data_IF_047868104161
#
_entry.id   IF_047868104161
#
_cell.length_a   1.000
_cell.length_b   1.000
_cell.length_c   1.000
_cell.angle_alpha   90.00
_cell.angle_beta   90.00
_cell.angle_gamma   90.00
#
_symmetry.space_group_name_H-M   'P 1'
#
loop_
_entity.id
_entity.type
_entity.pdbx_description
1 polymer ?
#
# COMPACT_ATOMS: atom_id res chain seq x y z
N UNK A 1 -15.52 24.45 -41.32
CA UNK A 1 -14.67 23.64 -41.45
C UNK A 1 -14.47 23.48 -39.73
N UNK A 2 -15.39 23.02 -39.10
CA UNK A 2 -14.60 23.54 -37.84
C UNK A 2 -12.77 22.72 -37.36
N UNK A 3 -12.25 23.51 -36.25
CA UNK A 3 -10.93 23.04 -36.02
C UNK A 3 -11.05 21.77 -34.68
N UNK A 4 -10.59 20.95 -35.06
CA UNK A 4 -10.30 19.62 -34.36
C UNK A 4 -10.56 19.88 -32.55
N UNK A 5 -11.24 19.23 -31.33
CA UNK A 5 -11.21 19.31 -30.51
C UNK A 5 -10.66 18.45 -29.84
N UNK A 6 -9.26 19.00 -29.75
CA UNK A 6 -8.36 17.57 -28.84
C UNK A 6 -9.28 17.51 -26.99
N UNK A 7 -10.24 16.91 -27.14
CA UNK A 7 -10.69 16.52 -25.52
C UNK A 7 -9.57 15.50 -24.64
N UNK A 8 -9.85 16.43 -23.95
CA UNK A 8 -9.05 16.20 -21.97
C UNK A 8 -8.87 14.64 -22.01
N UNK A 9 -7.70 14.44 -21.75
CA UNK A 9 -7.30 12.50 -21.33
C UNK A 9 -7.00 13.32 -19.92
N UNK A 10 -7.99 13.59 -18.77
CA UNK A 10 -8.16 14.10 -17.44
C UNK A 10 -8.13 12.67 -16.65
N UNK A 11 -7.07 11.71 -16.32
CA UNK A 11 -7.07 11.48 -14.72
C UNK A 11 -8.07 10.48 -14.13
N UNK A 12 -7.86 9.29 -14.44
CA UNK A 12 -7.99 7.82 -13.89
C UNK A 12 -6.61 8.04 -12.96
N UNK A 13 -6.56 8.14 -11.68
CA UNK A 13 -5.82 7.98 -11.18
C UNK A 13 -5.63 7.14 -10.53
N UNK A 14 -5.31 5.59 -10.91
CA UNK A 14 -4.52 4.27 -10.41
C UNK A 14 -4.91 4.45 -8.94
N UNK A 15 -5.94 4.61 -8.59
CA UNK A 15 -6.74 3.89 -7.30
C UNK A 15 -6.71 2.29 -6.92
N UNK A 16 -5.95 1.44 -6.09
CA UNK A 16 -6.03 0.34 -5.80
C UNK A 16 -6.34 0.06 -4.47
N UNK A 17 -7.80 -0.18 -4.36
CA UNK A 17 -8.00 -0.46 -2.87
C UNK A 17 -7.59 -1.94 -2.55
N UNK A 18 -6.61 -1.84 -1.60
CA UNK A 18 -6.42 -3.38 -1.28
C UNK A 18 -7.28 -3.59 0.42
N UNK A 19 -7.81 -4.95 0.50
CA UNK A 19 -8.73 -5.58 1.15
C UNK A 19 -8.17 -6.73 1.64
N UNK A 20 -8.11 -6.37 2.55
CA UNK A 20 -7.99 -8.04 3.50
C UNK A 20 -8.60 -8.92 3.28
N UNK A 21 -8.67 -10.30 2.47
CA UNK A 21 -9.43 -11.21 2.43
C UNK A 21 -9.09 -12.27 3.54
N UNK A 22 -7.76 -12.88 4.09
CA UNK A 22 -7.76 -13.95 4.40
C UNK A 22 -6.53 -13.52 5.15
N UNK A 23 -5.66 -14.08 6.70
CA UNK A 23 -4.88 -14.06 6.75
C UNK A 23 -4.45 -15.74 7.03
N UNK A 24 -3.56 -16.85 5.99
CA UNK A 24 -3.50 -18.47 6.56
C UNK A 24 -2.01 -17.96 6.77
N UNK A 25 -1.91 -18.37 8.11
CA UNK A 25 -1.10 -19.23 8.80
C UNK A 25 -0.54 -20.68 8.00
N UNK A 26 0.44 -21.27 7.64
CA UNK A 26 1.04 -22.35 7.19
C UNK A 26 2.78 -22.59 7.43
N UNK A 27 3.26 -23.45 8.66
CA UNK A 27 4.61 -23.77 8.65
C UNK A 27 5.03 -22.54 8.53
N UNK A 28 4.99 -21.57 9.88
CA UNK A 28 5.92 -20.64 9.93
C UNK A 28 5.90 -19.20 9.04
N UNK A 29 4.94 -19.00 8.03
CA UNK A 29 4.67 -18.31 6.84
C UNK A 29 3.14 -17.83 6.89
N UNK A 30 3.40 -16.64 6.82
CA UNK A 30 2.13 -15.71 6.86
C UNK A 30 2.13 -15.61 5.31
N UNK A 31 0.60 -15.72 4.89
CA UNK A 31 -0.15 -15.43 3.65
C UNK A 31 -0.85 -14.80 3.57
N UNK A 32 -0.78 -13.35 3.35
CA UNK A 32 -1.97 -12.24 3.20
C UNK A 32 -2.71 -11.73 2.06
N UNK A 33 -3.78 -12.42 2.16
CA UNK A 33 -4.47 -12.52 0.72
C UNK A 33 -5.07 -11.05 1.08
N UNK A 34 -4.41 -9.92 0.12
CA UNK A 34 -5.04 -8.50 0.01
C UNK A 34 -5.50 -8.72 -1.61
N UNK A 35 -6.67 -8.53 -1.67
CA UNK A 35 -7.37 -8.28 -2.96
C UNK A 35 -7.52 -6.79 -3.10
N UNK A 36 -6.52 -6.78 -4.43
CA UNK A 36 -6.43 -5.81 -4.92
C UNK A 36 -7.58 -4.89 -6.14
N UNK A 37 -8.45 -4.25 -5.36
CA UNK A 37 -9.80 -4.15 -7.01
C UNK A 37 -9.46 -2.34 -6.87
N UNK A 38 -8.90 -2.48 -8.74
CA UNK A 38 -8.94 -1.20 -9.23
C UNK A 38 -8.66 -1.15 -10.47
N UNK A 39 -7.74 0.02 -10.72
CA UNK A 39 -7.54 -0.35 -12.13
C UNK A 39 -5.79 0.40 -12.20
N UNK A 40 -5.01 -0.77 -12.71
CA UNK A 40 -3.58 -0.84 -12.71
C UNK A 40 -3.04 -0.89 -14.36
N UNK A 41 -2.28 0.16 -14.56
CA UNK A 41 -2.22 0.48 -16.21
C UNK A 41 -2.90 0.24 -17.42
N UNK A 42 -4.09 0.46 -16.92
CA UNK A 42 -5.30 0.29 -18.14
C UNK A 42 -5.86 -0.94 -18.21
N UNK A 43 -5.36 -1.54 -16.68
CA UNK A 43 -6.09 -3.21 -16.66
C UNK A 43 -6.78 -3.27 -15.10
N UNK A 44 -8.09 -4.03 -15.33
CA UNK A 44 -8.78 -3.92 -13.98
C UNK A 44 -8.08 -5.16 -13.36
N UNK A 45 -7.35 -5.14 -12.18
CA UNK A 45 -6.68 -6.42 -11.36
C UNK A 45 -7.50 -6.67 -10.49
N UNK A 46 -7.99 -8.34 -10.97
CA UNK A 46 -8.71 -8.79 -9.88
C UNK A 46 -8.95 -9.29 -8.67
N UNK A 47 -7.43 -9.95 -8.37
CA UNK A 47 -6.67 -10.60 -7.11
C UNK A 47 -5.03 -10.93 -7.31
N UNK A 48 -4.22 -10.08 -6.56
CA UNK A 48 -2.94 -10.69 -6.68
C UNK A 48 -2.58 -11.14 -4.64
N UNK A 49 -1.94 -12.20 -4.68
CA UNK A 49 -1.81 -12.57 -3.67
C UNK A 49 -0.42 -12.26 -3.04
N UNK A 50 -0.49 -11.76 -1.94
CA UNK A 50 1.10 -11.56 -0.80
C UNK A 50 1.51 -12.32 -0.29
N UNK A 51 2.73 -13.21 -0.31
CA UNK A 51 3.63 -14.04 1.08
C UNK A 51 4.03 -13.29 2.19
N UNK A 52 3.32 -12.21 2.18
CA UNK A 52 4.40 -11.84 3.91
C UNK A 52 5.00 -10.62 3.43
N UNK A 53 5.89 -9.91 4.30
CA UNK A 53 7.55 -9.31 3.94
C UNK A 53 8.57 -9.38 3.13
N UNK A 54 9.22 -8.93 2.92
CA UNK A 54 10.53 -8.89 2.51
C UNK A 54 11.03 -8.01 3.39
N UNK A 55 11.31 -8.75 4.33
CA UNK A 55 12.80 -7.89 5.19
C UNK A 55 14.15 -9.04 5.17
N UNK A 56 15.24 -7.52 5.04
CA UNK A 56 16.65 -8.28 5.29
C UNK A 56 17.44 -7.13 6.41
N UNK A 57 18.57 -7.41 6.00
CA UNK A 57 19.58 -6.22 7.34
C UNK A 57 19.31 -5.01 6.36
N UNK A 58 18.97 -4.80 5.46
CA UNK A 58 19.05 -3.21 4.41
C UNK A 58 17.90 -2.97 5.10
N UNK A 59 16.38 -3.29 5.44
CA UNK A 59 15.42 -2.62 5.72
C UNK A 59 14.87 -2.92 7.13
N UNK A 60 15.04 -4.26 7.91
CA UNK A 60 14.98 -4.07 9.31
C UNK A 60 15.27 -3.15 10.18
N UNK A 61 14.49 -2.34 11.02
CA UNK A 61 14.43 -1.22 11.99
C UNK A 61 15.08 -0.06 11.55
N UNK A 62 15.02 0.02 10.44
CA UNK A 62 15.13 1.24 9.70
C UNK A 62 14.21 2.55 9.72
N UNK A 63 13.35 1.87 10.22
CA UNK A 63 12.31 3.21 10.09
C UNK A 63 12.15 3.48 11.71
N UNK A 64 12.68 2.61 12.93
CA UNK A 64 12.85 3.00 14.10
C UNK A 64 13.63 4.33 14.57
N UNK A 65 14.54 4.65 13.22
CA UNK A 65 14.62 6.13 13.81
C UNK A 65 13.53 7.76 13.59
N UNK A 66 12.42 7.33 12.77
CA UNK A 66 11.10 7.57 12.91
C UNK A 66 10.15 7.18 13.88
N UNK A 67 10.65 6.66 15.26
CA UNK A 67 9.92 5.84 16.21
C UNK A 67 8.57 4.82 15.46
N UNK A 68 8.89 3.88 14.84
CA UNK A 68 7.86 3.28 13.83
C UNK A 68 8.92 2.11 13.74
N UNK A 69 8.16 1.08 14.00
CA UNK A 69 8.68 -0.38 14.08
C UNK A 69 8.19 -1.31 13.56
N UNK A 70 9.10 -2.13 13.27
CA UNK A 70 9.04 -3.04 11.16
C UNK A 70 7.24 -3.91 11.74
N UNK A 71 6.65 -4.18 13.35
CA UNK A 71 6.07 -4.61 13.15
C UNK A 71 4.65 -3.60 12.69
N UNK A 72 4.66 -1.85 13.56
CA UNK A 72 3.66 -1.16 13.13
C UNK A 72 3.38 -1.26 11.57
N UNK A 73 4.43 -1.40 11.26
CA UNK A 73 4.40 -1.35 9.56
C UNK A 73 3.86 -2.69 9.25
N UNK A 74 3.75 -3.60 9.75
CA UNK A 74 3.13 -4.80 9.43
C UNK A 74 1.70 -4.83 9.31
N UNK A 75 1.44 -4.46 10.56
CA UNK A 75 -0.11 -3.49 11.17
C UNK A 75 -0.95 -2.83 10.55
N UNK A 76 -0.05 -1.86 9.47
CA UNK A 76 -0.56 -0.84 8.51
C UNK A 76 -1.37 -2.00 6.98
N UNK A 77 -0.98 -2.93 6.61
CA UNK A 77 -0.88 -3.99 5.66
C UNK A 77 -2.10 -4.70 6.06
N UNK A 78 -2.59 -5.24 7.63
CA UNK A 78 -2.90 -6.39 7.94
C UNK A 78 -4.71 -5.43 8.56
N UNK A 79 -4.12 -4.45 8.91
CA UNK A 79 -5.73 -3.88 9.40
C UNK A 79 -6.77 -3.51 8.20
N UNK A 80 -6.45 -1.90 7.68
CA UNK A 80 -7.31 -1.80 6.22
C UNK A 80 -6.29 -0.93 5.59
N UNK A 81 -5.43 -1.08 5.50
CA UNK A 81 -4.70 -0.17 4.42
C UNK A 81 -5.02 0.60 2.80
N UNK A 82 -5.10 2.06 2.51
CA UNK A 82 -4.99 2.06 1.70
C UNK A 82 -3.98 2.62 0.86
N UNK A 83 -4.10 1.50 -0.23
CA UNK A 83 -2.77 1.33 -1.74
C UNK A 83 -3.15 2.70 -2.14
N UNK A 84 -1.82 2.82 -2.85
CA UNK A 84 -1.96 3.87 -3.66
C UNK A 84 -0.43 3.69 -4.67
N UNK A 85 -1.29 4.03 -5.72
CA UNK A 85 0.12 4.00 -6.68
C UNK A 85 0.23 5.32 -7.14
N UNK A 86 1.30 5.67 -7.49
CA UNK A 86 2.24 7.20 -7.78
C UNK A 86 3.29 7.28 -8.89
N UNK A 87 3.02 7.18 -10.08
CA UNK A 87 4.24 6.75 -10.90
C UNK A 87 4.84 5.20 -10.71
N UNK A 88 6.04 5.37 -9.96
CA UNK A 88 6.86 4.14 -9.87
C UNK A 88 6.60 3.86 -8.05
N UNK A 89 5.95 4.16 -7.60
CA UNK A 89 5.78 4.41 -6.29
C UNK A 89 4.85 3.52 -5.49
N UNK A 90 5.04 2.73 -4.68
CA UNK A 90 3.30 1.89 -4.01
C UNK A 90 3.47 2.56 -2.76
N UNK A 91 2.36 3.44 -2.24
CA UNK A 91 2.24 4.14 -1.13
C UNK A 91 0.78 2.81 0.18
N UNK A 92 0.90 2.69 0.94
CA UNK A 92 -0.38 2.67 1.94
C UNK A 92 -0.10 3.08 3.13
N UNK A 93 -1.72 3.71 3.30
CA UNK A 93 -2.23 4.54 4.31
C UNK A 93 -2.60 3.54 5.12
N UNK A 94 -2.16 3.41 6.56
CA UNK A 94 -3.21 2.71 7.58
C UNK A 94 -2.79 2.75 8.81
N UNK A 95 -3.33 2.11 10.09
CA UNK A 95 -2.92 2.31 11.11
C UNK A 95 -2.60 1.49 11.60
N UNK A 96 -1.77 1.18 12.90
CA UNK A 96 -1.37 0.37 13.31
C UNK A 96 -2.58 0.06 14.88
N UNK A 97 -2.15 -1.26 15.04
CA UNK A 97 -3.07 -1.58 16.09
C UNK A 97 -3.16 -1.17 17.55
N UNK A 98 -1.93 0.28 17.98
CA UNK A 98 -2.12 0.85 18.94
C UNK A 98 -2.76 2.59 18.17
N UNK A 99 -3.35 2.50 17.19
CA UNK A 99 -4.13 3.66 16.52
C UNK A 99 -3.72 4.57 15.65
N UNK A 100 -2.04 4.57 15.50
CA UNK A 100 -1.20 5.61 14.93
C UNK A 100 -1.71 5.43 13.04
N UNK A 101 -1.81 6.70 12.82
CA UNK A 101 -1.32 6.92 11.04
C UNK A 101 -0.46 6.53 10.87
N UNK A 102 0.37 5.60 9.93
CA UNK A 102 1.01 5.92 9.54
C UNK A 102 1.13 5.40 7.81
N UNK A 103 1.86 6.12 7.02
CA UNK A 103 2.41 6.16 5.96
C UNK A 103 3.63 5.16 5.13
N UNK A 104 3.58 4.26 4.50
CA UNK A 104 4.13 3.58 3.76
C UNK A 104 4.61 3.29 2.70
N UNK A 105 5.92 3.78 2.41
CA UNK A 105 6.32 3.47 1.06
C UNK A 105 7.01 2.46 0.79
N UNK A 106 6.43 1.47 -0.28
CA UNK A 106 6.93 0.69 -0.75
C UNK A 106 7.13 -0.02 -2.15
N UNK A 107 7.71 -1.28 -2.39
CA UNK A 107 7.80 -1.89 -3.24
C UNK A 107 7.23 -3.63 -3.34
N UNK A 108 7.22 -3.52 -4.78
CA UNK A 108 6.32 -5.08 -4.56
C UNK A 108 7.61 -6.09 -5.25
N UNK A 109 7.87 -6.82 -5.00
CA UNK A 109 8.76 -7.90 -5.12
C UNK A 109 8.76 -9.47 -5.19
N UNK A 110 8.30 -9.74 -6.90
CA UNK A 110 7.32 -10.69 -6.48
C UNK A 110 6.45 -11.21 -5.71
N UNK A 111 6.33 -11.89 -4.97
CA UNK A 111 4.99 -12.27 -4.31
C UNK A 111 4.77 -11.38 -2.72
N UNK A 112 6.16 -10.60 -2.58
CA UNK A 112 6.27 -10.39 -1.15
C UNK A 112 6.35 -8.54 -1.38
N UNK A 113 5.63 -7.81 -0.05
CA UNK A 113 5.95 -6.60 0.20
C UNK A 113 7.24 -6.02 0.53
N UNK A 114 8.24 -5.58 0.20
CA UNK A 114 9.19 -4.61 1.06
C UNK A 114 8.75 -3.24 1.21
N UNK A 115 8.67 -3.15 2.72
CA UNK A 115 8.81 -1.67 3.10
C UNK A 115 10.44 -0.67 2.91
N UNK A 116 10.01 0.49 2.39
CA UNK A 116 11.28 1.37 2.00
C UNK A 116 11.09 1.92 2.93
N UNK A 117 10.17 2.66 3.39
CA UNK A 117 10.16 4.18 4.55
C UNK A 117 8.81 4.14 4.80
N UNK A 118 8.86 4.64 6.38
CA UNK A 118 7.65 4.52 6.62
C UNK A 118 7.77 6.16 8.09
N UNK A 119 6.19 6.97 7.98
CA UNK A 119 6.34 8.13 9.10
C UNK A 119 5.17 8.29 9.20
N UNK A 120 4.90 8.84 10.34
CA UNK A 120 3.20 9.58 10.62
C UNK A 120 2.35 9.98 9.89
N UNK A 121 1.56 9.91 9.51
CA UNK A 121 0.59 10.58 8.57
C UNK A 121 0.61 12.07 9.02
N UNK A 122 0.91 13.02 7.80
CA UNK A 122 0.54 14.16 8.35
C UNK A 122 -0.67 14.47 8.09
N UNK A 123 -1.04 15.97 8.19
CA UNK A 123 -2.77 16.46 7.81
C UNK A 123 -3.82 15.85 6.79
N UNK A 124 -3.09 16.22 5.74
CA UNK A 124 -3.48 16.21 4.45
C UNK A 124 -3.35 14.49 4.03
N UNK A 125 -2.14 13.91 4.51
CA UNK A 125 -2.44 12.30 3.96
C UNK A 125 -3.29 11.74 5.06
N UNK A 126 -3.70 12.27 6.46
CA UNK A 126 -4.71 11.40 7.16
C UNK A 126 -6.04 12.05 6.58
N UNK A 127 -6.34 13.18 5.46
CA UNK A 127 -7.40 13.39 4.73
C UNK A 127 -7.17 12.77 3.88
N UNK A 128 -6.10 12.25 2.85
CA UNK A 128 -6.15 11.37 1.54
C UNK A 128 -6.74 10.03 2.35
N UNK A 129 -6.25 9.65 3.45
CA UNK A 129 -7.02 8.36 4.21
C UNK A 129 -8.37 8.36 4.51
N UNK A 130 -8.86 9.46 4.46
CA UNK A 130 -10.09 9.44 5.04
C UNK A 130 -11.44 9.48 3.67
N UNK A 131 -10.83 9.74 2.78
CA UNK A 131 -11.24 9.77 1.18
C UNK A 131 -11.38 8.37 0.90
N UNK A 132 -12.54 7.62 1.33
CA UNK A 132 -12.87 6.44 0.63
C UNK A 132 -13.49 6.43 -0.45
#
# INVERSE_FOLDING_TARGET
MPKSAATAAHGLKPLLYGKLRSIIQFNSVYIIDIQLSGVLEDRYVTTTRWKGFDWDDGNIDKNLKHTITDVEIEEVFLNDARWIREGYWYYALGRSDSGRFIFVVFELRAEKIRPISAHEMTRSERRRYKKK
#
